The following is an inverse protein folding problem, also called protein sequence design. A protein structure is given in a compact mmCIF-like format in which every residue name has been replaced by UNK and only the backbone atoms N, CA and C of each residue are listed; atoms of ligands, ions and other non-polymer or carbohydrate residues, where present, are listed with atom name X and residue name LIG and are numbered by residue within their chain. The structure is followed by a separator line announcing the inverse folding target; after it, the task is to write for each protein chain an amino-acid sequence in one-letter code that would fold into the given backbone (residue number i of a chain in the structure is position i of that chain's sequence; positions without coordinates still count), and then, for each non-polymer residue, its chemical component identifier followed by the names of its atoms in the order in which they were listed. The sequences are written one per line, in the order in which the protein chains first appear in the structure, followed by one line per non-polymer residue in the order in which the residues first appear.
data_IF_955922735726
#
_entry.id   IF_955922735726
#
_cell.length_a   1.000
_cell.length_b   1.000
_cell.length_c   1.000
_cell.angle_alpha   90.00
_cell.angle_beta   90.00
_cell.angle_gamma   90.00
#
_symmetry.space_group_name_H-M   'P 1'
#
loop_
_entity.id
_entity.type
_entity.pdbx_description
1 polymer ?
#
# COMPACT_ATOMS: atom_id res chain seq x y z
N UNK A 1 -23.32 -0.94 14.00
CA UNK A 1 -22.90 -0.14 12.75
C UNK A 1 -24.16 0.39 11.77
N UNK A 2 -25.78 0.74 11.90
CA UNK A 2 -26.53 1.05 11.25
C UNK A 2 -26.38 2.58 11.09
N UNK A 3 -26.02 3.57 11.48
CA UNK A 3 -26.23 4.39 11.18
C UNK A 3 -25.16 5.31 10.76
N UNK A 4 -23.98 4.40 10.22
CA UNK A 4 -22.32 5.39 10.03
C UNK A 4 -22.37 5.38 8.39
N UNK A 5 -22.22 6.92 8.58
CA UNK A 5 -22.05 7.04 6.68
C UNK A 5 -21.31 6.14 5.75
N UNK A 6 -20.51 5.23 6.57
CA UNK A 6 -19.34 4.51 5.65
C UNK A 6 -20.11 3.33 4.71
N UNK A 7 -21.82 3.10 5.22
CA UNK A 7 -22.28 1.63 4.75
C UNK A 7 -22.71 2.63 3.25
N UNK A 8 -22.86 4.05 2.93
CA UNK A 8 -23.32 4.31 1.65
C UNK A 8 -22.80 4.30 0.76
N UNK A 9 -21.30 3.72 1.02
CA UNK A 9 -19.96 4.07 0.23
C UNK A 9 -19.89 2.49 -0.28
N UNK A 10 -20.23 1.37 0.53
CA UNK A 10 -19.84 0.48 0.40
C UNK A 10 -21.03 -0.33 -0.87
N UNK A 11 -20.83 -0.68 -1.81
CA UNK A 11 -21.52 -0.81 -2.79
C UNK A 11 -21.17 -2.14 -3.73
N UNK A 12 -19.99 -2.27 -4.01
CA UNK A 12 -19.33 -3.36 -4.97
C UNK A 12 -18.92 -4.59 -4.16
N UNK A 13 -19.67 -4.56 -2.96
CA UNK A 13 -19.52 -6.10 -2.25
C UNK A 13 -20.63 -6.33 -1.28
N UNK A 14 -21.74 -7.22 -1.07
CA UNK A 14 -22.67 -7.57 -0.91
C UNK A 14 -22.10 -7.53 1.13
N UNK A 15 -23.17 -7.08 1.44
CA UNK A 15 -23.41 -6.84 3.11
C UNK A 15 -24.26 -7.26 3.59
N UNK A 16 -24.33 -7.61 5.41
CA UNK A 16 -25.49 -7.66 5.79
C UNK A 16 -25.07 -7.59 7.66
N UNK A 17 -26.20 -7.23 8.02
CA UNK A 17 -26.15 -6.84 9.55
C UNK A 17 -26.21 -8.51 10.39
N UNK A 18 -24.95 -8.22 10.99
CA UNK A 18 -24.99 -10.07 11.92
C UNK A 18 -24.57 -9.00 13.44
N UNK A 19 -24.78 -9.97 14.34
CA UNK A 19 -24.19 -10.04 15.80
C UNK A 19 -22.86 -10.20 15.98
N UNK A 20 -22.04 -9.58 15.63
CA UNK A 20 -20.72 -9.79 15.67
C UNK A 20 -19.95 -8.93 16.86
N UNK A 21 -18.37 -9.52 17.19
CA UNK A 21 -17.59 -9.03 18.49
C UNK A 21 -16.82 -7.38 17.44
N UNK A 22 -16.58 -7.62 16.10
CA UNK A 22 -16.08 -6.22 15.41
C UNK A 22 -17.18 -5.40 14.73
N UNK A 23 -16.43 -4.43 14.37
CA UNK A 23 -17.63 -3.51 13.54
C UNK A 23 -17.99 -4.11 11.88
N UNK A 24 -16.82 -4.73 11.66
CA UNK A 24 -16.81 -5.34 9.96
C UNK A 24 -16.09 -6.71 10.01
N UNK A 25 -17.05 -8.02 9.51
CA UNK A 25 -16.08 -9.06 9.32
C UNK A 25 -15.86 -9.22 7.48
N UNK A 26 -14.30 -8.80 7.23
CA UNK A 26 -13.80 -9.04 6.42
C UNK A 26 -13.80 -10.01 5.49
N UNK A 27 -13.54 -11.12 6.25
CA UNK A 27 -13.03 -12.71 5.66
C UNK A 27 -13.39 -13.51 6.75
N UNK A 28 -13.18 -14.24 6.89
CA UNK A 28 -12.80 -15.57 7.66
C UNK A 28 -11.64 -15.73 8.61
N UNK A 29 -10.59 -14.54 8.43
CA UNK A 29 -9.63 -14.67 9.41
C UNK A 29 -9.26 -13.12 9.47
N UNK A 30 -9.64 -12.13 9.06
CA UNK A 30 -9.92 -10.58 8.74
C UNK A 30 -10.78 -9.66 9.13
N UNK A 31 -10.90 -9.18 10.36
CA UNK A 31 -11.67 -7.99 10.93
C UNK A 31 -11.90 -6.70 10.56
N UNK A 32 -12.71 -5.80 10.71
CA UNK A 32 -12.40 -4.11 10.97
C UNK A 32 -13.34 -3.76 12.35
N UNK A 33 -12.45 -2.68 12.53
CA UNK A 33 -12.69 -1.64 14.03
C UNK A 33 -13.35 -0.77 13.02
N UNK A 34 -13.93 0.24 13.75
CA UNK A 34 -14.29 1.32 12.53
C UNK A 34 -13.83 2.54 14.19
N UNK A 35 -13.40 3.58 14.36
CA UNK A 35 -13.67 4.96 15.17
C UNK A 35 -12.98 6.00 14.37
N UNK A 36 -13.81 7.03 14.85
CA UNK A 36 -13.51 8.26 14.29
C UNK A 36 -12.87 9.28 15.35
N UNK A 37 -11.72 10.05 14.74
CA UNK A 37 -10.90 10.73 15.84
C UNK A 37 -12.11 11.58 16.79
N UNK A 38 -13.19 12.15 16.19
CA UNK A 38 -13.68 13.02 16.69
C UNK A 38 -14.58 12.20 17.98
N UNK A 39 -15.39 11.19 17.88
CA UNK A 39 -15.48 10.29 18.64
C UNK A 39 -14.32 10.17 19.85
N UNK A 40 -13.18 9.40 19.38
CA UNK A 40 -12.37 9.40 20.15
C UNK A 40 -11.70 10.04 20.98
N UNK A 41 -12.06 11.40 20.86
CA UNK A 41 -11.93 12.84 21.80
C UNK A 41 -12.82 12.70 22.68
N UNK A 42 -13.87 12.46 22.36
CA UNK A 42 -15.12 12.18 23.65
C UNK A 42 -15.27 10.88 24.28
N UNK A 43 -14.47 9.87 23.70
CA UNK A 43 -14.69 8.30 24.73
C UNK A 43 -13.33 7.41 24.25
N UNK A 44 -12.19 8.48 24.85
CA UNK A 44 -10.98 7.59 24.63
C UNK A 44 -10.61 6.10 25.39
N UNK A 45 -11.52 5.70 26.60
CA UNK A 45 -11.25 4.25 27.26
C UNK A 45 -11.91 3.19 25.99
N UNK A 46 -13.05 3.79 25.25
CA UNK A 46 -13.94 2.94 23.90
C UNK A 46 -12.98 1.86 23.13
N UNK A 47 -12.06 2.65 22.48
CA UNK A 47 -11.21 1.75 21.52
C UNK A 47 -10.73 0.75 22.66
N UNK A 48 -10.03 0.38 23.76
CA UNK A 48 -9.20 -0.10 24.27
C UNK A 48 -10.33 -1.55 24.81
N UNK A 49 -11.63 -0.21 25.35
CA UNK A 49 -12.63 -1.82 25.66
C UNK A 49 -12.77 -2.82 24.42
N UNK A 50 -13.14 -2.01 23.60
CA UNK A 50 -13.32 -3.00 22.05
C UNK A 50 -12.71 -3.91 21.22
N UNK A 51 -10.95 -3.46 21.49
CA UNK A 51 -9.93 -3.85 21.10
C UNK A 51 -9.46 -5.04 22.74
N UNK A 52 -9.68 -5.03 23.62
CA UNK A 52 -9.64 -6.17 24.83
C UNK A 52 -10.81 -7.18 24.53
N UNK A 53 -12.09 -6.85 24.08
CA UNK A 53 -13.21 -7.52 24.01
C UNK A 53 -13.68 -8.71 22.33
N UNK A 54 -11.90 -8.10 21.28
CA UNK A 54 -11.69 -8.62 20.19
C UNK A 54 -10.42 -9.83 20.54
N UNK A 55 -9.85 -9.80 21.06
CA UNK A 55 -8.63 -10.18 21.78
C UNK A 55 -8.24 -10.71 20.63
N UNK A 56 -7.76 -12.14 20.31
CA UNK A 56 -6.77 -12.98 19.45
C UNK A 56 -7.33 -13.21 17.96
N UNK A 57 -8.85 -12.65 18.19
CA UNK A 57 -10.13 -14.01 17.70
C UNK A 57 -9.60 -14.08 16.10
N UNK A 58 -9.00 -12.36 15.21
CA UNK A 58 -9.02 -13.08 13.90
C UNK A 58 -7.50 -12.86 13.45
N UNK A 59 -6.84 -13.44 13.04
CA UNK A 59 -5.83 -13.51 12.01
C UNK A 59 -4.83 -12.19 11.49
N UNK A 60 -6.17 -11.01 10.99
CA UNK A 60 -5.79 -9.92 10.40
C UNK A 60 -6.95 -8.76 10.91
N UNK A 61 -6.52 -7.81 11.79
CA UNK A 61 -7.39 -7.20 12.60
C UNK A 61 -6.93 -5.65 12.23
N UNK A 62 -7.93 -4.78 11.59
CA UNK A 62 -7.46 -4.13 10.93
C UNK A 62 -8.48 -2.64 12.18
N UNK A 63 -7.85 -1.64 12.61
CA UNK A 63 -8.58 -0.42 13.12
C UNK A 63 -8.40 0.66 12.08
N UNK A 64 -9.49 0.78 11.42
CA UNK A 64 -10.35 1.49 10.14
C UNK A 64 -10.47 2.81 11.12
N UNK A 65 -9.71 3.75 11.07
CA UNK A 65 -9.65 5.29 11.80
C UNK A 65 -9.81 6.40 11.01
N UNK A 66 -11.02 7.06 11.06
CA UNK A 66 -11.71 8.15 10.53
C UNK A 66 -11.43 9.50 10.86
N UNK A 67 -10.18 10.60 10.09
CA UNK A 67 -9.41 11.40 10.57
C UNK A 67 -10.69 12.31 9.96
N UNK A 68 -11.30 12.64 11.39
CA UNK A 68 -12.35 14.27 11.10
C UNK A 68 -12.30 15.34 12.13
N UNK A 69 -11.33 15.25 12.57
CA UNK A 69 -10.55 16.46 13.56
C UNK A 69 -9.15 17.68 12.38
N UNK A 70 -9.33 18.74 12.65
CA UNK A 70 -8.30 19.48 11.92
C UNK A 70 -6.90 18.63 12.63
N UNK A 71 -6.53 18.55 13.73
CA UNK A 71 -5.44 18.57 14.59
C UNK A 71 -4.77 16.92 14.79
N UNK A 72 -5.05 15.78 13.93
CA UNK A 72 -5.13 14.83 14.66
C UNK A 72 -3.63 14.14 15.30
N UNK A 73 -2.22 15.03 14.80
CA UNK A 73 -0.97 14.28 15.26
C UNK A 73 -0.77 13.79 16.29
N UNK A 74 -1.16 14.33 17.52
CA UNK A 74 -1.50 13.63 18.50
C UNK A 74 -2.02 12.47 18.74
N UNK A 75 -3.07 12.29 18.94
CA UNK A 75 -4.13 11.72 18.92
C UNK A 75 -3.47 10.45 18.08
N UNK A 76 -3.22 10.45 16.44
CA UNK A 76 -2.89 9.18 15.98
C UNK A 76 -1.37 8.87 16.32
N UNK A 77 -0.66 9.84 17.38
CA UNK A 77 0.60 8.99 17.72
C UNK A 77 0.04 7.96 19.02
N UNK A 78 -0.58 8.46 19.72
CA UNK A 78 -1.01 7.54 20.87
C UNK A 78 -1.80 6.59 19.96
N UNK A 79 -2.90 6.40 19.86
CA UNK A 79 -3.71 5.18 19.22
C UNK A 79 -2.57 3.94 18.14
N UNK A 80 -1.71 5.21 17.45
CA UNK A 80 -0.36 4.03 16.60
C UNK A 80 0.31 2.68 17.17
N UNK A 81 0.46 4.03 18.88
CA UNK A 81 1.16 2.58 19.73
C UNK A 81 0.09 1.57 20.83
N UNK A 82 -1.18 2.03 20.92
CA UNK A 82 -1.97 1.25 21.06
C UNK A 82 -2.42 0.12 20.33
N UNK A 83 -1.99 0.29 19.08
CA UNK A 83 -2.47 -0.46 17.74
C UNK A 83 -1.32 -1.70 17.35
N UNK A 84 -0.16 -1.04 18.28
CA UNK A 84 1.32 -1.69 18.28
C UNK A 84 1.22 -2.45 19.66
N UNK A 85 0.66 -2.55 20.38
CA UNK A 85 0.51 -3.47 21.63
C UNK A 85 -0.21 -4.36 21.52
N UNK A 86 -0.88 -3.64 20.42
CA UNK A 86 -2.42 -4.78 20.38
C UNK A 86 -2.57 -5.80 19.24
N UNK A 87 -1.09 -5.90 18.46
CA UNK A 87 -1.02 -6.92 17.20
C UNK A 87 -2.10 -6.03 16.03
N UNK A 88 -2.76 -4.72 16.04
CA UNK A 88 -3.66 -4.44 15.34
C UNK A 88 -2.92 -3.31 14.22
N UNK A 89 -3.50 -3.76 12.83
CA UNK A 89 -2.79 -2.78 11.73
C UNK A 89 -3.58 -1.60 11.92
N UNK A 90 -3.49 0.06 12.00
CA UNK A 90 -4.06 1.01 11.59
C UNK A 90 -3.91 1.72 10.60
N UNK A 91 -5.12 1.65 9.93
CA UNK A 91 -5.81 2.30 8.54
C UNK A 91 -6.30 3.54 8.65
N UNK A 92 -5.72 5.19 7.97
CA UNK A 92 -6.53 6.36 8.26
C UNK A 92 -7.37 6.49 7.20
N UNK A 93 -7.91 6.72 7.15
CA UNK A 93 -9.47 7.38 6.36
C UNK A 93 -9.88 8.64 6.59
N UNK A 94 -9.48 9.73 5.31
CA UNK A 94 -9.87 10.88 5.86
C UNK A 94 -11.18 11.28 5.09
N UNK A 95 -11.80 10.71 4.32
CA UNK A 95 -13.32 10.36 3.95
C UNK A 95 -14.04 9.31 4.19
N UNK A 96 -15.56 9.02 5.07
CA UNK A 96 -16.06 8.41 4.58
C UNK A 96 -16.82 7.22 3.21
N UNK A 97 -15.85 7.93 2.52
CA UNK A 97 -15.80 7.02 1.05
C UNK A 97 -14.83 6.59 1.09
N UNK A 98 -13.84 6.82 1.34
CA UNK A 98 -12.63 6.35 1.46
C UNK A 98 -12.15 5.37 2.38
N UNK A 99 -13.02 4.82 3.51
CA UNK A 99 -13.26 4.22 4.59
C UNK A 99 -13.69 2.74 4.00
N UNK A 100 -15.15 3.15 3.04
CA UNK A 100 -16.10 2.39 2.23
C UNK A 100 -15.07 1.54 1.43
N UNK A 101 -14.25 2.26 0.68
CA UNK A 101 -13.68 1.79 -0.25
C UNK A 101 -12.38 0.52 -0.29
N UNK A 102 -11.82 1.19 1.22
CA UNK A 102 -10.66 0.39 1.92
C UNK A 102 -11.42 -1.11 2.06
N UNK A 103 -12.73 -1.03 2.87
CA UNK A 103 -13.56 -2.14 3.12
C UNK A 103 -14.08 -3.02 1.96
N UNK A 104 -14.52 -2.57 0.91
CA UNK A 104 -14.70 -3.09 -0.51
C UNK A 104 -13.45 -3.89 -0.91
N UNK A 105 -12.58 -3.27 -0.62
CA UNK A 105 -10.57 -3.68 -0.73
C UNK A 105 -10.63 -4.93 -0.19
N UNK A 106 -10.49 -4.83 0.75
CA UNK A 106 -10.34 -5.84 1.71
C UNK A 106 -11.09 -7.57 1.69
N UNK A 107 -12.11 -7.30 1.49
CA UNK A 107 -13.15 -8.11 0.94
C UNK A 107 -12.87 -8.64 -0.41
N UNK A 108 -13.01 -8.00 -0.95
CA UNK A 108 -12.41 -8.41 -2.80
C UNK A 108 -10.85 -9.11 -3.17
N UNK A 109 -10.42 -8.96 -2.00
CA UNK A 109 -8.93 -9.49 -2.19
C UNK A 109 -8.72 -10.74 -1.23
N UNK A 110 -9.82 -11.16 -0.42
CA UNK A 110 -9.80 -12.25 0.42
C UNK A 110 -9.56 -13.27 0.06
N UNK A 111 -9.59 -13.96 -1.31
CA UNK A 111 -9.12 -14.71 -2.19
C UNK A 111 -8.23 -14.39 -3.10
N UNK A 112 -7.17 -13.40 -3.33
CA UNK A 112 -6.64 -13.34 -4.16
C UNK A 112 -5.18 -13.78 -3.84
N UNK A 113 -4.89 -14.32 -4.68
CA UNK A 113 -3.57 -15.23 -4.54
C UNK A 113 -2.39 -13.93 -4.49
N UNK A 114 -0.91 -14.64 -3.87
CA UNK A 114 0.15 -13.12 -3.90
C UNK A 114 0.81 -13.25 -4.80
N UNK A 115 0.49 -13.81 -6.01
CA UNK A 115 0.94 -13.61 -7.58
C UNK A 115 1.19 -12.20 -7.70
N UNK A 116 -0.21 -11.94 -7.70
CA UNK A 116 -0.33 -10.22 -8.04
C UNK A 116 0.84 -9.21 -7.64
N UNK A 117 1.50 -9.90 -6.55
CA UNK A 117 2.44 -8.73 -5.47
C UNK A 117 3.62 -9.06 -6.28
N UNK A 118 3.99 -10.33 -6.94
CA UNK A 118 5.00 -10.55 -7.80
C UNK A 118 5.53 -9.60 -8.54
N UNK A 119 6.83 -8.98 -8.46
CA UNK A 119 7.13 -8.37 -10.17
C UNK A 119 6.74 -8.93 -11.07
N UNK A 120 6.11 -8.32 -12.04
CA UNK A 120 5.56 -8.07 -13.67
C UNK A 120 7.41 -7.89 -14.29
N UNK A 121 8.22 -9.41 -13.92
CA UNK A 121 9.40 -9.28 -15.28
C UNK A 121 8.45 -8.89 -16.18
N UNK A 122 8.90 -7.61 -17.25
CA UNK A 122 8.46 -7.98 -18.77
C UNK A 122 9.51 -9.06 -18.87
N UNK A 123 9.01 -9.77 -19.88
CA UNK A 123 10.12 -10.65 -20.84
C UNK A 123 10.57 -10.43 -22.14
N UNK A 124 10.25 -8.92 -22.63
CA UNK A 124 10.90 -8.76 -23.67
C UNK A 124 11.80 -8.05 -23.49
N UNK A 125 13.26 -8.08 -24.71
CA UNK A 125 14.55 -8.09 -24.36
C UNK A 125 14.58 -6.74 -24.31
N UNK A 126 13.81 -5.87 -24.32
CA UNK A 126 14.63 -4.33 -24.31
C UNK A 126 14.35 -3.83 -22.81
N UNK A 127 12.90 -4.65 -22.26
CA UNK A 127 12.86 -4.28 -21.59
C UNK A 127 14.08 -4.61 -19.95
N UNK A 128 14.40 -5.96 -20.23
CA UNK A 128 15.90 -6.99 -19.61
C UNK A 128 16.73 -6.06 -19.51
N UNK A 129 16.95 -5.85 -21.06
CA UNK A 129 18.29 -5.14 -20.91
C UNK A 129 18.04 -3.40 -20.04
N UNK A 130 16.99 -2.85 -20.60
CA UNK A 130 16.81 -1.62 -19.86
C UNK A 130 16.64 -1.53 -18.45
N UNK A 131 16.77 -2.71 -17.68
CA UNK A 131 16.89 -3.09 -16.27
C UNK A 131 18.30 -3.65 -15.76
N UNK A 132 18.77 -4.06 -16.88
CA UNK A 132 19.97 -4.38 -16.17
C UNK A 132 21.24 -2.99 -16.06
N UNK A 133 20.95 -2.52 -17.50
CA UNK A 133 21.69 -0.96 -17.78
C UNK A 133 21.51 0.07 -16.45
N UNK A 134 20.21 0.16 -16.32
CA UNK A 134 19.49 1.18 -15.46
C UNK A 134 20.18 0.99 -13.81
N UNK A 135 20.56 -0.41 -13.31
CA UNK A 135 21.40 -0.74 -12.33
C UNK A 135 22.42 -0.01 -11.96
N UNK A 136 23.04 0.63 -12.85
CA UNK A 136 24.49 1.79 -12.99
C UNK A 136 23.39 2.74 -12.21
N UNK A 137 23.84 3.34 -11.51
CA UNK A 137 23.31 4.35 -10.06
C UNK A 137 23.24 5.81 -11.36
N UNK A 138 23.98 5.52 -12.15
CA UNK A 138 24.23 7.09 -13.62
C UNK A 138 23.26 6.77 -14.64
N UNK A 139 22.92 5.60 -15.23
CA UNK A 139 22.03 5.32 -16.20
C UNK A 139 20.72 5.23 -16.40
N UNK A 140 19.91 6.64 -16.43
CA UNK A 140 18.70 6.17 -16.72
C UNK A 140 18.03 5.43 -18.00
N UNK A 141 16.58 5.23 -18.30
CA UNK A 141 15.93 4.53 -18.96
C UNK A 141 16.54 5.13 -20.78
N UNK A 142 16.23 6.40 -20.62
CA UNK A 142 16.81 6.65 -22.00
C UNK A 142 18.01 6.80 -22.54
N UNK A 143 18.76 6.55 -21.15
CA UNK A 143 20.70 6.57 -21.81
C UNK A 143 20.37 4.91 -21.77
N UNK A 144 19.95 3.92 -21.44
CA UNK A 144 19.72 2.33 -21.67
C UNK A 144 19.35 2.46 -23.35
N UNK A 145 18.40 2.98 -23.54
CA UNK A 145 17.81 2.89 -25.05
C UNK A 145 18.97 3.38 -25.65
N UNK A 146 19.74 4.86 -25.56
CA UNK A 146 20.79 5.54 -26.82
C UNK A 146 21.60 4.46 -26.59
N UNK A 147 22.42 4.11 -25.93
CA UNK A 147 23.23 3.10 -25.56
C UNK A 147 22.87 1.89 -26.06
N UNK A 148 21.89 1.03 -25.92
CA UNK A 148 21.27 -0.09 -26.86
C UNK A 148 21.54 0.05 -28.62
N UNK A 149 20.27 0.89 -29.11
CA UNK A 149 20.27 2.02 -30.18
C UNK A 149 21.76 2.22 -30.89
N UNK A 150 22.72 2.37 -30.11
CA UNK A 150 24.38 2.94 -30.31
C UNK A 150 25.35 1.80 -30.72
N UNK A 151 25.30 0.80 -29.71
CA UNK A 151 26.09 -0.31 -29.66
C UNK A 151 25.33 -1.81 -30.46
N UNK A 152 23.81 -1.61 -30.22
CA UNK A 152 22.96 -2.99 -30.68
C UNK A 152 23.33 -4.10 -29.98
N UNK A 153 24.19 -4.53 -29.06
CA UNK A 153 24.50 -5.55 -28.70
C UNK A 153 25.16 -5.30 -26.92
N UNK A 154 24.72 -5.96 -25.57
CA UNK A 154 25.98 -6.08 -24.64
C UNK A 154 27.15 -6.15 -24.77
N UNK A 155 27.92 -6.78 -26.05
CA UNK A 155 28.65 -7.64 -25.96
C UNK A 155 29.67 -6.05 -26.36
N UNK A 156 28.87 -5.97 -27.65
CA UNK A 156 29.64 -4.29 -28.27
C UNK A 156 29.59 -3.48 -26.94
N UNK A 157 28.95 -3.13 -26.17
CA UNK A 157 28.70 -1.72 -25.17
C UNK A 157 29.70 -2.18 -24.30
N UNK A 158 29.90 -3.39 -23.99
CA UNK A 158 30.85 -3.68 -22.58
C UNK A 158 32.82 -3.77 -23.38
N UNK A 159 32.74 -3.99 -24.37
CA UNK A 159 33.93 -3.80 -25.12
C UNK A 159 33.98 -2.03 -26.03
N UNK A 160 33.00 -1.68 -25.34
CA UNK A 160 33.30 -0.42 -26.40
C UNK A 160 34.49 0.83 -25.09
N UNK A 161 35.11 1.58 -25.99
CA UNK A 161 35.73 2.29 -25.36
C UNK A 161 35.70 3.58 -24.48
N UNK A 162 35.78 4.14 -23.71
CA UNK A 162 35.31 5.58 -22.52
C UNK A 162 35.32 6.69 -23.72
N UNK A 163 35.90 6.69 -24.74
CA UNK A 163 36.25 7.34 -26.01
C UNK A 163 34.24 7.24 -26.70
N UNK A 164 34.00 6.24 -27.28
CA UNK A 164 33.12 5.63 -27.74
C UNK A 164 31.84 5.63 -26.87
N UNK A 165 31.73 5.29 -25.52
CA UNK A 165 30.90 6.07 -24.48
C UNK A 165 30.58 6.98 -24.53
N UNK A 166 31.79 8.57 -24.34
CA UNK A 166 31.17 9.39 -24.35
C UNK A 166 30.66 10.08 -25.69
N UNK A 167 30.60 9.53 -26.53
CA UNK A 167 29.96 9.96 -27.62
C UNK A 167 28.60 9.38 -27.65
N UNK A 168 28.22 8.95 -26.92
CA UNK A 168 26.40 8.45 -26.68
C UNK A 168 25.80 9.68 -26.56
N UNK A 169 25.15 10.09 -27.10
CA UNK A 169 24.26 11.11 -26.70
C UNK A 169 23.46 10.98 -25.00
N UNK A 170 23.75 11.77 -24.26
CA UNK A 170 22.93 11.61 -23.18
C UNK A 170 24.20 11.36 -21.57
N UNK A 171 25.09 10.84 -22.32
CA UNK A 171 26.14 9.90 -21.77
C UNK A 171 27.42 11.17 -21.42
N UNK A 172 26.95 11.51 -20.43
CA UNK A 172 28.11 12.48 -19.70
C UNK A 172 29.48 12.14 -19.32
N UNK A 173 30.71 12.81 -18.65
CA UNK A 173 32.18 12.38 -18.55
C UNK A 173 31.57 11.80 -17.18
N UNK A 174 30.32 11.60 -16.35
CA UNK A 174 30.17 11.67 -15.23
C UNK A 174 29.89 10.44 -15.14
N UNK A 175 28.60 9.56 -16.26
CA UNK A 175 28.38 8.51 -16.55
C UNK A 175 29.23 7.44 -17.19
N UNK A 176 30.35 7.90 -17.74
CA UNK A 176 31.25 6.89 -18.18
C UNK A 176 32.44 6.14 -17.78
#
# INVERSE_FOLDING_TARGET
QRGNPVLKFIRNVPWEFGDVVPDYVLGQSSCALFLSLRYHHLNPEYIHERLRALGRSFGLQVLLLQVDVRDPHQSLKDLAKVCLLTDCTLLLAWSPEEAGRYLETFKAYEQKPPDLLKERVEHDFLSRVTDCLTSVKSVNKTDALSLMGTFGSLAALAGASREDLSLCPGVGPQKV
#
